data_IF_002355612486
#
_entry.id   IF_002355612486
#
_cell.length_a   1.000
_cell.length_b   1.000
_cell.length_c   1.000
_cell.angle_alpha   90.00
_cell.angle_beta   90.00
_cell.angle_gamma   90.00
#
_symmetry.space_group_name_H-M   'P 1'
#
loop_
_entity.id
_entity.type
_entity.pdbx_description
1 polymer ?
#
# COMPACT_ATOMS: atom_id res chain seq x y z
N UNK A 1 -8.99 -18.34 -6.01
CA UNK A 1 -7.90 -17.92 -6.52
C UNK A 1 -7.23 -15.90 -6.09
N UNK A 2 -8.23 -15.37 -5.52
CA UNK A 2 -7.64 -14.20 -5.30
C UNK A 2 -6.36 -13.75 -4.69
N UNK A 3 -6.14 -14.65 -4.44
CA UNK A 3 -5.24 -14.46 -3.16
C UNK A 3 -3.34 -14.28 -4.13
N UNK A 4 -3.40 -15.17 -5.20
CA UNK A 4 -2.21 -14.85 -6.23
C UNK A 4 -1.97 -13.91 -6.77
N UNK A 5 -3.73 -13.56 -7.47
CA UNK A 5 -3.67 -12.39 -8.61
C UNK A 5 -3.06 -11.31 -7.68
N UNK A 6 -3.82 -10.94 -6.49
CA UNK A 6 -3.33 -9.79 -5.86
C UNK A 6 -2.14 -9.48 -5.38
N UNK A 7 -1.20 -10.61 -5.24
CA UNK A 7 0.31 -10.43 -5.09
C UNK A 7 1.02 -10.46 -6.56
N UNK A 8 0.74 -10.93 -7.65
CA UNK A 8 1.14 -10.70 -8.79
C UNK A 8 0.37 -9.39 -9.42
N UNK A 9 -0.49 -8.66 -9.11
CA UNK A 9 -0.83 -7.32 -8.96
C UNK A 9 -1.22 -6.64 -7.97
N UNK A 10 -0.53 -5.81 -6.89
CA UNK A 10 -0.30 -5.79 -6.02
C UNK A 10 -1.13 -4.07 -6.05
N UNK A 11 -1.12 -3.40 -7.55
CA UNK A 11 -1.90 -2.04 -7.55
C UNK A 11 -3.73 -2.65 -7.25
N UNK A 12 -3.95 -3.89 -7.73
CA UNK A 12 -5.09 -4.35 -7.34
C UNK A 12 -5.81 -3.92 -6.30
N UNK A 13 -5.28 -4.81 -5.14
CA UNK A 13 -4.96 -4.52 -3.68
C UNK A 13 -5.34 -3.22 -3.25
N UNK A 14 -5.03 -1.96 -3.75
CA UNK A 14 -5.23 -0.62 -3.52
C UNK A 14 -6.54 -0.12 -4.22
N UNK A 15 -7.11 -0.84 -4.62
CA UNK A 15 -8.75 -0.77 -5.25
C UNK A 15 -9.83 -0.93 -3.63
N UNK A 16 -9.07 -2.48 -3.40
CA UNK A 16 -10.24 -3.32 -2.34
C UNK A 16 -10.30 -2.60 -1.17
N UNK A 17 -8.96 -1.66 -1.36
CA UNK A 17 -8.53 -1.04 -0.31
C UNK A 17 -9.33 0.17 0.26
N UNK A 18 -9.57 1.16 -0.91
CA UNK A 18 -9.79 2.23 -1.08
C UNK A 18 -8.45 2.75 -1.35
N UNK A 19 -7.42 2.87 -1.02
CA UNK A 19 -6.31 2.99 -1.05
C UNK A 19 -5.86 3.95 -2.36
N UNK A 20 -4.94 5.04 -2.50
CA UNK A 20 -4.64 5.80 -3.32
C UNK A 20 -3.04 5.36 -3.49
N UNK A 21 -2.32 4.78 -5.03
CA UNK A 21 -1.12 4.79 -5.05
C UNK A 21 -0.63 6.29 -5.84
N UNK A 22 0.63 6.78 -5.21
CA UNK A 22 0.74 8.19 -5.64
C UNK A 22 1.85 8.17 -6.77
N UNK A 23 1.21 7.56 -8.00
CA UNK A 23 2.33 6.93 -8.72
C UNK A 23 3.38 8.15 -9.37
N UNK A 24 2.64 9.24 -9.33
CA UNK A 24 3.59 10.87 -10.25
C UNK A 24 4.47 11.18 -8.59
N UNK A 25 3.60 11.47 -7.44
CA UNK A 25 4.21 12.10 -6.26
C UNK A 25 5.06 11.14 -5.84
N UNK A 26 5.11 10.11 -5.68
CA UNK A 26 6.11 8.87 -5.17
C UNK A 26 7.53 9.44 -5.60
N UNK A 27 8.14 9.76 -6.56
CA UNK A 27 9.12 10.00 -7.20
C UNK A 27 9.62 11.58 -7.35
N UNK A 28 8.39 12.39 -6.57
CA UNK A 28 9.01 13.85 -5.84
C UNK A 28 9.14 13.62 -4.45
N UNK A 29 7.86 12.63 -3.31
CA UNK A 29 8.30 12.98 -2.24
C UNK A 29 9.35 11.85 -1.81
N UNK A 30 10.32 10.84 -2.66
CA UNK A 30 11.01 10.48 -2.67
C UNK A 30 11.74 8.92 -1.67
N UNK A 31 12.66 9.29 -1.06
CA UNK A 31 13.11 7.68 -0.26
C UNK A 31 12.90 7.82 1.05
N UNK A 32 11.61 6.78 1.28
CA UNK A 32 10.97 7.08 2.83
C UNK A 32 11.95 7.36 4.31
N UNK A 33 13.45 6.90 3.86
CA UNK A 33 14.31 7.43 4.90
C UNK A 33 14.51 8.84 4.96
N UNK A 34 14.50 9.93 3.50
CA UNK A 34 14.40 11.11 3.83
C UNK A 34 13.50 11.95 2.81
N UNK A 35 11.89 11.70 3.22
CA UNK A 35 10.95 11.89 2.43
C UNK A 35 10.91 13.89 2.51
N UNK A 36 10.49 14.07 0.95
CA UNK A 36 10.12 15.84 0.81
C UNK A 36 8.81 15.78 1.64
N UNK A 37 8.86 16.43 2.52
CA UNK A 37 7.43 16.76 3.25
C UNK A 37 7.05 17.98 2.32
N UNK A 38 7.21 18.87 1.65
CA UNK A 38 6.45 19.50 0.80
C UNK A 38 5.29 18.53 -0.37
N UNK A 39 6.37 17.37 -0.78
CA UNK A 39 5.67 16.72 -1.50
C UNK A 39 4.57 16.08 -0.53
N UNK A 40 4.58 15.42 0.62
CA UNK A 40 3.77 14.91 1.23
C UNK A 40 2.39 15.61 1.53
N UNK A 41 2.94 17.13 1.66
CA UNK A 41 1.71 17.92 2.39
C UNK A 41 0.83 18.20 1.09
N UNK A 42 1.03 17.93 -0.36
CA UNK A 42 1.00 18.46 -1.64
C UNK A 42 -0.25 17.23 -1.98
N UNK A 43 0.36 15.66 -1.54
CA UNK A 43 -0.65 14.49 -1.83
C UNK A 43 -1.94 14.41 -0.75
N UNK A 44 -1.45 14.95 0.62
CA UNK A 44 -2.59 15.33 1.80
C UNK A 44 -3.36 16.56 1.43
N UNK A 45 -3.54 17.41 0.38
CA UNK A 45 -4.20 18.60 0.55
C UNK A 45 -6.03 18.54 0.43
N UNK A 46 -6.00 17.34 -0.37
CA UNK A 46 -7.37 17.10 -0.81
C UNK A 46 -8.08 16.21 0.72
N UNK A 47 -7.13 15.39 1.10
CA UNK A 47 -7.77 14.22 2.22
C UNK A 47 -6.49 14.27 3.64
N UNK A 48 -6.63 15.21 4.18
CA UNK A 48 -5.84 15.91 5.30
C UNK A 48 -5.99 14.84 6.37
N UNK A 49 -6.65 14.09 6.33
CA UNK A 49 -7.01 12.68 7.62
C UNK A 49 -6.38 11.20 6.84
N UNK A 50 -5.98 11.54 5.76
CA UNK A 50 -5.44 10.42 5.43
C UNK A 50 -4.47 9.94 6.03
N UNK A 51 -3.86 8.60 6.12
CA UNK A 51 -2.45 8.57 6.16
C UNK A 51 -1.57 8.37 5.00
N UNK A 52 -0.59 8.92 5.04
CA UNK A 52 1.06 8.57 3.62
C UNK A 52 1.91 7.60 4.28
N UNK A 53 2.01 6.19 3.46
CA UNK A 53 3.18 5.71 3.63
C UNK A 53 3.61 4.70 2.29
N UNK A 54 4.91 4.68 2.32
CA UNK A 54 5.69 3.54 1.65
C UNK A 54 5.20 2.09 1.57
N UNK A 55 4.84 1.76 0.46
CA UNK A 55 4.82 0.17 0.14
C UNK A 55 6.03 -0.24 -0.74
N UNK A 56 6.64 -0.90 -0.13
CA UNK A 56 7.86 -1.23 -0.16
C UNK A 56 7.60 -2.44 -1.71
N UNK A 57 7.15 -3.11 -1.62
CA UNK A 57 6.39 -4.22 -2.23
C UNK A 57 6.46 -3.85 -3.80
N UNK A 58 6.07 -2.50 -4.13
CA UNK A 58 5.75 -1.90 -5.26
C UNK A 58 6.77 -0.71 -5.61
N UNK A 59 7.42 -0.15 -4.57
CA UNK A 59 8.01 1.13 -5.08
C UNK A 59 7.63 2.14 -4.78
N UNK A 60 6.35 2.32 -4.41
CA UNK A 60 5.61 3.22 -4.61
C UNK A 60 4.99 4.09 -3.10
N UNK A 61 4.87 5.30 -2.91
CA UNK A 61 3.86 6.00 -1.95
C UNK A 61 2.30 5.65 -2.29
N UNK A 62 1.66 5.67 -0.72
CA UNK A 62 0.38 5.41 -0.69
C UNK A 62 -0.50 6.14 -0.17
N UNK A 63 -1.66 6.37 -0.06
CA UNK A 63 -2.52 6.68 0.71
C UNK A 63 -4.00 6.62 1.00
N UNK A 64 -4.72 6.83 1.92
CA UNK A 64 -5.81 6.31 2.17
C UNK A 64 -6.41 6.45 3.70
N UNK A 65 -7.54 5.94 4.55
CA UNK A 65 -7.56 5.84 5.54
C UNK A 65 -6.54 4.55 6.19
N UNK A 66 -6.29 5.20 7.32
CA UNK A 66 -5.20 4.50 8.32
C UNK A 66 -5.52 2.93 8.50
N UNK A 67 -6.92 2.84 9.04
CA UNK A 67 -6.95 1.15 9.38
C UNK A 67 -7.56 0.22 7.54
N UNK A 68 -7.56 1.12 6.45
CA UNK A 68 -7.36 0.21 5.57
C UNK A 68 -5.97 -0.38 5.01
N UNK A 69 -5.33 1.12 5.00
CA UNK A 69 -3.59 0.29 4.92
C UNK A 69 -2.98 -0.54 5.43
N UNK A 70 -3.35 -0.48 7.10
CA UNK A 70 -3.71 -1.73 8.63
C UNK A 70 -3.70 -3.22 8.03
N UNK A 71 -5.08 -2.93 7.51
CA UNK A 71 -5.78 -4.23 7.08
C UNK A 71 -5.36 -4.58 5.86
N UNK A 72 -4.91 -3.99 4.39
CA UNK A 72 -4.28 -4.47 3.57
C UNK A 72 -3.12 -5.17 3.59
N UNK A 73 -1.96 -4.77 4.79
CA UNK A 73 -0.70 -5.21 5.30
C UNK A 73 -0.72 -6.15 5.80
N UNK A 74 -1.79 -6.33 6.63
CA UNK A 74 -1.80 -7.38 7.65
C UNK A 74 -1.87 -8.86 6.27
N UNK A 75 -3.30 -8.43 5.36
CA UNK A 75 -3.48 -9.27 4.68
C UNK A 75 -2.73 -10.40 4.07
N UNK A 76 -1.36 -9.23 3.17
CA UNK A 76 0.07 -9.35 2.36
C UNK A 76 0.74 -10.29 3.84
N UNK A 77 0.78 -10.14 4.93
CA UNK A 77 1.78 -10.89 5.76
C UNK A 77 0.73 -12.08 6.35
N UNK A 78 -0.62 -12.26 6.09
CA UNK A 78 -1.29 -13.46 6.66
C UNK A 78 -0.75 -14.25 4.92
N UNK A 79 -1.10 -13.74 4.06
CA UNK A 79 -1.22 -14.46 2.71
C UNK A 79 0.35 -15.25 2.77
N UNK A 80 1.67 -14.25 2.85
CA UNK A 80 3.07 -15.06 3.29
C UNK A 80 3.15 -15.69 4.00
N UNK A 81 2.60 -15.87 5.08
CA UNK A 81 3.02 -16.75 6.52
C UNK A 81 1.91 -18.05 5.89
N UNK A 82 0.95 -18.00 5.17
CA UNK A 82 0.35 -19.09 4.79
C UNK A 82 1.44 -19.91 3.37
N UNK A 83 1.63 -19.15 2.48
CA UNK A 83 2.45 -19.96 1.50
C UNK A 83 3.65 -20.57 2.33
N UNK A 84 4.37 -19.49 3.38
CA UNK A 84 5.66 -20.44 4.08
C UNK A 84 5.36 -21.67 5.07
N UNK A 85 3.74 -21.99 5.26
CA UNK A 85 3.36 -22.86 6.04
C UNK A 85 2.75 -24.04 5.17
N UNK A 86 2.87 -24.19 3.77
CA UNK A 86 2.54 -24.78 2.91
C UNK A 86 0.93 -24.98 2.86
N UNK A 87 0.27 -24.06 3.66
CA UNK A 87 -1.14 -23.83 3.51
C UNK A 87 -1.51 -23.17 2.51
N UNK A 88 -2.93 -23.57 1.63
CA UNK A 88 -3.62 -22.69 0.55
C UNK A 88 -3.85 -21.53 1.36
N UNK A 89 -3.78 -20.56 1.09
CA UNK A 89 -4.05 -18.82 1.64
C UNK A 89 -5.48 -18.53 1.44
N UNK A 90 -6.24 -19.20 0.72
CA UNK A 90 -7.73 -19.35 0.73
C UNK A 90 -8.34 -17.78 0.39
N UNK A 91 -7.58 -16.79 0.21
CA UNK A 91 -8.16 -16.00 -0.50
C UNK A 91 -8.54 -15.76 -1.74
#
# INVERSE_FOLDING_TARGET
>A
MMGQELFEHPHRQYREYGITALTELSSRIGNPEDPNMDAMEEALANSPEDAITFDEDTDLWITGPDEAIEAMFDDREAFVAALLEDVDPGL
#
